data_IF_803241607099
#
_entry.id   IF_803241607099
#
_cell.length_a   1.000
_cell.length_b   1.000
_cell.length_c   1.000
_cell.angle_alpha   90.00
_cell.angle_beta   90.00
_cell.angle_gamma   90.00
#
_symmetry.space_group_name_H-M   'P 1'
#
loop_
_entity.id
_entity.type
_entity.pdbx_description
1 polymer ?
#
# COMPACT_ATOMS: atom_id res chain seq x y z
N UNK A 1 -9.70 1.23 4.17
CA UNK A 1 -10.05 2.08 5.09
C UNK A 1 -10.58 3.35 4.59
N UNK A 2 -10.15 4.03 5.47
CA UNK A 2 -11.05 5.82 4.97
C UNK A 2 -10.38 6.57 4.77
N UNK A 3 -8.74 5.43 3.81
CA UNK A 3 -7.92 6.68 3.22
C UNK A 3 -6.76 7.09 3.89
N UNK A 4 -7.03 7.06 5.63
CA UNK A 4 -6.18 7.99 6.40
C UNK A 4 -4.80 8.10 6.35
N UNK A 5 -3.77 7.23 5.69
CA UNK A 5 -2.61 7.32 5.75
C UNK A 5 -2.08 8.15 4.23
N UNK A 6 -3.33 7.63 3.41
CA UNK A 6 -2.70 8.67 2.12
C UNK A 6 -2.99 10.10 2.18
N UNK A 7 -4.11 10.87 2.93
CA UNK A 7 -4.29 11.41 3.12
C UNK A 7 -3.73 12.50 3.98
N UNK A 8 -2.83 11.68 4.85
CA UNK A 8 -2.10 12.32 5.70
C UNK A 8 -0.45 12.72 5.33
N UNK A 9 -0.35 11.45 3.78
CA UNK A 9 0.66 11.81 3.23
C UNK A 9 0.76 12.95 2.31
N UNK A 10 -0.56 13.41 1.45
CA UNK A 10 -1.01 14.64 1.03
C UNK A 10 -0.81 15.82 1.94
N UNK A 11 -1.73 15.92 3.64
CA UNK A 11 -1.44 16.52 3.85
C UNK A 11 -0.38 17.52 4.35
N UNK A 12 1.05 16.17 4.25
CA UNK A 12 2.12 16.61 4.98
C UNK A 12 3.28 16.70 3.62
N UNK A 13 2.51 17.19 2.16
CA UNK A 13 2.92 17.20 1.25
C UNK A 13 3.41 16.30 0.10
N UNK A 14 2.87 14.94 -0.21
CA UNK A 14 3.42 14.43 -1.30
C UNK A 14 2.41 14.83 -2.02
N UNK A 15 2.91 15.04 -3.33
CA UNK A 15 2.55 15.22 -4.59
C UNK A 15 1.01 14.54 -4.73
N UNK A 16 1.06 13.07 -4.96
CA UNK A 16 0.20 12.41 -5.36
C UNK A 16 -0.48 11.08 -4.38
N UNK A 17 -1.29 10.97 -4.14
CA UNK A 17 -1.93 9.48 -3.45
C UNK A 17 -2.72 8.61 -4.21
N UNK A 18 -2.46 7.76 -4.50
CA UNK A 18 -3.47 6.21 -5.41
C UNK A 18 -3.79 5.54 -4.48
N UNK A 19 -5.43 5.81 -3.84
CA UNK A 19 -6.14 4.79 -3.31
C UNK A 19 -6.15 3.59 -4.05
N UNK A 20 -6.19 2.51 -3.86
CA UNK A 20 -6.66 1.44 -4.56
C UNK A 20 -7.80 0.31 -3.43
N UNK A 21 -8.94 0.57 -3.77
CA UNK A 21 -10.06 -0.21 -2.95
C UNK A 21 -10.94 -0.51 -3.91
N UNK A 22 -11.46 -2.14 -3.57
CA UNK A 22 -12.80 -2.75 -3.92
C UNK A 22 -13.81 -2.71 -3.60
N UNK A 23 -13.91 -2.24 -1.94
CA UNK A 23 -15.36 -2.11 -1.61
C UNK A 23 -15.93 -1.03 -2.22
N UNK A 24 -17.26 -0.85 -2.60
CA UNK A 24 -17.89 0.15 -2.88
C UNK A 24 -17.90 1.14 -1.37
N UNK A 25 -18.27 0.76 -0.71
CA UNK A 25 -18.90 1.54 0.66
C UNK A 25 -17.38 2.23 0.92
N UNK A 26 -16.54 1.54 1.18
CA UNK A 26 -15.12 2.06 1.82
C UNK A 26 -14.83 3.13 0.45
N UNK A 27 -14.93 2.68 -1.12
CA UNK A 27 -14.31 3.68 -1.66
C UNK A 27 -15.39 4.49 -1.60
N UNK A 28 -16.58 4.84 -1.48
CA UNK A 28 -17.23 6.35 -1.17
C UNK A 28 -16.77 7.20 -0.01
N UNK A 29 -16.14 6.11 0.77
CA UNK A 29 -15.66 7.21 2.44
C UNK A 29 -14.39 7.58 2.10
N UNK A 30 -13.68 7.05 0.95
CA UNK A 30 -12.25 7.59 0.63
C UNK A 30 -12.40 8.94 -0.23
N UNK A 31 -13.28 8.65 -0.95
CA UNK A 31 -14.03 10.25 -1.87
C UNK A 31 -14.74 11.32 -0.90
N UNK A 32 -15.23 10.81 -0.30
CA UNK A 32 -15.87 11.89 0.81
C UNK A 32 -14.59 12.77 1.46
N UNK A 33 -13.87 11.73 2.16
CA UNK A 33 -12.49 12.49 2.75
C UNK A 33 -11.98 13.06 2.21
N UNK A 34 -11.68 12.82 0.66
CA UNK A 34 -10.82 13.41 -0.23
C UNK A 34 -11.73 15.04 -0.38
N UNK A 35 -12.80 14.79 -0.41
CA UNK A 35 -13.35 16.11 -1.12
C UNK A 35 -13.66 17.21 0.35
N UNK A 36 -14.31 16.33 0.95
CA UNK A 36 -13.88 16.98 2.60
C UNK A 36 -12.99 17.91 3.34
N UNK A 37 -11.67 17.10 2.81
CA UNK A 37 -10.51 17.86 2.72
C UNK A 37 -9.59 18.64 1.77
N UNK A 38 -10.33 18.95 0.77
CA UNK A 38 -9.99 19.89 -0.45
C UNK A 38 -8.56 19.48 -0.99
N UNK A 39 -7.61 18.40 -0.60
CA UNK A 39 -6.64 17.91 -0.38
C UNK A 39 -6.47 17.68 -2.52
N UNK A 40 -5.30 18.37 -2.96
CA UNK A 40 -5.51 17.64 -4.56
C UNK A 40 -4.23 16.41 -4.61
N UNK A 41 -4.27 16.47 -5.44
CA UNK A 41 -3.64 15.34 -5.80
C UNK A 41 -4.14 13.26 -5.52
N UNK A 42 -5.15 13.39 -5.13
CA UNK A 42 -5.67 11.86 -4.39
C UNK A 42 -6.90 11.35 -5.67
N UNK A 43 -5.97 10.49 -6.06
CA UNK A 43 -7.11 9.44 -7.03
C UNK A 43 -7.51 7.89 -6.40
N UNK A 44 -8.84 7.93 -6.73
CA UNK A 44 -9.04 6.23 -6.28
C UNK A 44 -9.19 5.27 -7.66
N UNK A 45 -8.69 4.24 -7.29
CA UNK A 45 -8.88 2.89 -8.47
C UNK A 45 -9.99 1.97 -7.24
N UNK A 46 -10.95 1.97 -8.17
CA UNK A 46 -12.26 1.12 -7.89
C UNK A 46 -11.37 -0.43 -8.51
N UNK A 47 -11.07 -1.45 -7.38
CA UNK A 47 -10.65 -2.74 -7.69
C UNK A 47 -10.13 -3.94 -6.81
N UNK A 48 -10.06 -4.84 -7.46
CA UNK A 48 -9.23 -5.74 -6.39
C UNK A 48 -7.51 -5.41 -6.72
N UNK A 49 -6.91 -5.67 -5.62
CA UNK A 49 -5.26 -4.70 -5.54
C UNK A 49 -4.48 -5.55 -6.86
N UNK A 50 -4.73 -6.58 -6.89
CA UNK A 50 -4.41 -7.75 -7.96
C UNK A 50 -4.23 -7.36 -9.18
N UNK A 51 -5.71 -6.71 -9.52
CA UNK A 51 -6.15 -6.45 -10.98
C UNK A 51 -5.54 -4.90 -11.15
N UNK A 52 -5.51 -4.21 -10.24
CA UNK A 52 -5.20 -2.84 -10.04
C UNK A 52 -3.69 -2.97 -10.80
N UNK A 53 -2.65 -3.87 -10.05
CA UNK A 53 -1.18 -3.86 -10.50
C UNK A 53 -1.40 -4.58 -11.28
N UNK A 54 -1.63 -5.60 -11.62
CA UNK A 54 -1.53 -6.12 -13.15
C UNK A 54 -1.58 -5.22 -14.68
N UNK A 55 -2.40 -4.08 -13.69
CA UNK A 55 -2.31 -3.34 -15.14
C UNK A 55 -1.38 -2.14 -15.50
N UNK A 56 -0.58 -2.19 -14.60
CA UNK A 56 0.92 -1.37 -14.67
C UNK A 56 0.59 -0.27 -13.84
N UNK A 57 1.72 0.77 -14.24
CA UNK A 57 1.61 1.84 -14.47
C UNK A 57 2.82 2.95 -14.83
N UNK A 58 2.65 3.99 -15.85
CA UNK A 58 3.86 4.81 -16.50
C UNK A 58 4.25 5.69 -15.29
N UNK A 59 3.84 5.78 -13.66
CA UNK A 59 4.44 6.93 -12.62
C UNK A 59 4.71 5.65 -11.23
N UNK A 60 6.04 5.01 -11.18
CA UNK A 60 6.01 4.50 -10.25
C UNK A 60 5.63 4.89 -8.66
N UNK A 61 5.99 4.63 -7.65
CA UNK A 61 5.40 5.15 -6.75
C UNK A 61 6.46 5.33 -5.71
N UNK A 62 7.15 6.40 -4.32
CA UNK A 62 7.92 6.50 -3.54
C UNK A 62 7.76 5.89 -3.25
N UNK A 63 6.44 5.64 -2.10
CA UNK A 63 5.79 5.19 -1.39
C UNK A 63 4.83 4.17 -1.03
N UNK A 64 4.45 3.07 -0.59
CA UNK A 64 3.75 2.25 -0.94
C UNK A 64 3.18 1.62 0.43
N UNK A 65 2.04 1.60 1.15
CA UNK A 65 1.26 1.08 2.17
C UNK A 65 -0.10 0.34 1.67
N UNK A 66 0.42 -1.07 2.52
CA UNK A 66 -0.41 -2.32 2.75
C UNK A 66 -1.21 -2.52 3.77
N UNK A 67 -2.26 -2.07 3.64
CA UNK A 67 -3.01 -3.12 5.10
C UNK A 67 -4.24 -4.02 5.15
N UNK A 68 -3.61 -5.02 4.48
CA UNK A 68 -4.39 -6.52 3.87
C UNK A 68 -5.11 -6.83 5.63
N UNK A 69 -6.68 -7.32 5.13
CA UNK A 69 -7.20 -8.08 6.22
C UNK A 69 -6.46 -9.02 6.57
N UNK A 70 -6.63 -9.58 8.15
CA UNK A 70 -5.83 -10.22 9.29
C UNK A 70 -5.80 -11.92 8.54
N UNK A 71 -6.76 -12.29 8.09
CA UNK A 71 -7.58 -13.25 7.63
C UNK A 71 -6.66 -13.41 6.37
N UNK A 72 -5.75 -12.73 5.54
CA UNK A 72 -5.35 -12.94 4.33
C UNK A 72 -3.93 -13.29 4.84
N UNK A 73 -3.75 -14.70 3.55
CA UNK A 73 -2.80 -15.69 3.83
C UNK A 73 -1.13 -14.73 3.35
N UNK A 74 -0.23 -14.91 3.98
CA UNK A 74 0.93 -14.62 3.50
C UNK A 74 1.52 -14.35 2.40
N UNK A 75 1.15 -15.74 1.75
CA UNK A 75 1.12 -15.93 0.41
C UNK A 75 0.81 -15.01 -0.66
N UNK A 76 -1.06 -14.80 -0.67
CA UNK A 76 -1.10 -13.82 -1.03
C UNK A 76 -0.68 -12.70 -1.19
N UNK A 77 0.05 -11.98 0.38
CA UNK A 77 0.57 -10.76 0.16
C UNK A 77 1.89 -10.77 -0.54
N UNK A 78 2.84 -12.19 -0.49
CA UNK A 78 3.82 -11.76 -0.88
C UNK A 78 3.52 -11.51 -2.53
N UNK A 79 2.97 -12.23 -3.34
CA UNK A 79 2.24 -12.26 -4.75
C UNK A 79 2.32 -10.59 -5.02
N UNK A 80 1.12 -9.69 -4.35
CA UNK A 80 0.87 -8.21 -3.96
C UNK A 80 2.19 -7.55 -4.31
N UNK A 81 3.53 -7.54 -3.38
CA UNK A 81 4.76 -7.27 -3.19
C UNK A 81 5.46 -7.91 -4.58
N UNK A 82 5.60 -9.00 -5.05
CA UNK A 82 6.21 -9.34 -6.32
C UNK A 82 5.59 -8.12 -7.57
N UNK A 83 4.20 -8.34 -7.03
CA UNK A 83 3.56 -7.31 -8.63
C UNK A 83 4.12 -6.10 -8.45
N UNK A 84 4.14 -5.42 -7.00
CA UNK A 84 5.06 -4.03 -7.30
C UNK A 84 6.36 -3.86 -8.09
N UNK A 85 7.07 -4.48 -8.16
CA UNK A 85 8.25 -4.84 -9.19
C UNK A 85 8.06 -4.84 -10.37
N UNK A 86 7.44 -6.02 -11.13
CA UNK A 86 6.62 -6.76 -11.59
C UNK A 86 6.15 -6.32 -13.10
N UNK A 87 5.48 -5.18 -12.38
CA UNK A 87 4.67 -4.38 -13.11
C UNK A 87 4.73 -2.96 -12.80
N UNK A 88 5.90 -2.47 -12.47
CA UNK A 88 6.44 -1.29 -12.69
C UNK A 88 6.15 -0.29 -11.52
N UNK A 89 5.57 -0.61 -10.40
CA UNK A 89 4.84 0.38 -9.34
C UNK A 89 5.79 0.55 -8.63
N UNK A 90 6.55 -0.01 -7.91
CA UNK A 90 7.92 0.40 -7.39
C UNK A 90 9.37 0.66 -8.44
N UNK A 91 10.45 1.74 -8.18
CA UNK A 91 11.67 2.35 -8.40
C UNK A 91 12.77 1.58 -7.49
N UNK A 92 13.81 2.21 -7.54
CA UNK A 92 14.80 1.91 -6.89
C UNK A 92 14.61 3.03 -5.66
N UNK A 93 14.74 2.46 -4.67
CA UNK A 93 14.26 3.88 -3.69
C UNK A 93 13.20 3.85 -2.81
N UNK A 94 12.02 3.09 -3.55
CA UNK A 94 10.64 2.98 -3.41
C UNK A 94 10.69 2.07 -2.07
N UNK A 95 9.88 2.59 -0.87
CA UNK A 95 9.54 1.78 0.48
C UNK A 95 8.11 1.69 0.18
N UNK A 96 8.00 0.13 0.78
CA UNK A 96 6.81 -0.50 1.23
C UNK A 96 6.64 -0.49 2.74
N UNK A 97 5.50 -0.88 3.15
CA UNK A 97 5.09 -0.43 4.64
C UNK A 97 3.90 -1.54 4.49
N UNK A 98 4.09 -2.59 4.86
CA UNK A 98 2.80 -3.54 5.48
C UNK A 98 2.79 -3.95 6.30
N UNK A 99 1.51 -3.87 7.27
CA UNK A 99 0.67 -3.92 7.97
C UNK A 99 0.18 -5.27 8.32
N UNK A 100 0.75 -5.71 9.33
CA UNK A 100 0.21 -7.76 9.81
C UNK A 100 -0.14 -7.70 10.95
N UNK A 101 -0.99 -8.86 11.30
CA UNK A 101 -1.41 -9.00 12.79
C UNK A 101 0.31 -9.61 13.19
N UNK A 102 0.74 -9.60 14.52
CA UNK A 102 1.70 -10.00 14.59
C UNK A 102 1.88 -11.11 15.23
N UNK A 103 0.78 -11.86 15.32
CA UNK A 103 1.21 -13.65 15.05
C UNK A 103 1.00 -14.04 14.10
N UNK A 104 0.90 -13.31 12.44
CA UNK A 104 1.13 -13.68 11.48
C UNK A 104 2.30 -14.14 10.81
N UNK A 105 2.36 -15.27 9.85
CA UNK A 105 3.77 -16.09 9.54
C UNK A 105 4.36 -14.19 8.85
N UNK A 106 5.98 -14.39 9.06
CA UNK A 106 6.58 -13.35 8.30
C UNK A 106 6.63 -13.61 6.40
N UNK A 107 6.10 -12.21 6.19
CA UNK A 107 6.54 -12.04 4.71
C UNK A 107 7.54 -12.53 3.93
N UNK A 108 7.59 -12.89 2.56
CA UNK A 108 8.68 -13.46 1.74
C UNK A 108 8.82 -12.24 0.80
N UNK A 109 10.00 -11.13 1.00
CA UNK A 109 9.80 -10.68 0.39
C UNK A 109 10.57 -10.72 -1.31
N UNK A 110 10.53 -10.11 -2.72
CA UNK A 110 11.16 -10.75 -3.49
C UNK A 110 12.51 -10.32 -3.54
N UNK A 111 12.94 -10.90 -4.11
CA UNK A 111 14.58 -10.16 -4.95
C UNK A 111 14.77 -8.81 -4.63
N UNK A 112 15.52 -8.02 -4.71
CA UNK A 112 15.60 -6.69 -5.09
C UNK A 112 15.46 -5.74 -3.60
N UNK A 113 14.28 -6.00 -2.86
CA UNK A 113 14.38 -5.69 -1.63
C UNK A 113 15.21 -5.80 -0.38
N UNK A 114 15.50 -4.43 0.14
CA UNK A 114 16.20 -4.42 1.34
C UNK A 114 15.67 -4.49 2.40
N UNK A 115 15.43 -5.49 3.69
CA UNK A 115 14.67 -5.41 4.41
C UNK A 115 14.76 -3.98 5.65
N UNK A 116 13.91 -3.30 5.92
CA UNK A 116 14.19 -2.20 7.15
C UNK A 116 13.97 -3.22 8.29
N UNK A 117 14.45 -2.91 9.50
CA UNK A 117 13.66 -3.24 10.91
C UNK A 117 12.44 -2.95 11.15
N UNK A 118 12.06 -4.35 11.40
CA UNK A 118 10.39 -4.37 11.54
C UNK A 118 9.98 -3.32 13.09
N UNK A 119 8.83 -3.11 12.89
CA UNK A 119 7.81 -2.78 14.19
C UNK A 119 7.39 -3.66 15.25
N UNK A 120 6.91 -3.83 16.16
CA UNK A 120 5.56 -4.38 16.53
C UNK A 120 4.93 -4.01 18.19
N UNK A 121 3.87 -3.23 17.93
CA UNK A 121 3.17 -2.57 18.59
C UNK A 121 1.52 -3.26 18.52
N UNK A 122 1.56 -3.57 19.99
CA UNK A 122 0.75 -4.53 20.28
C UNK A 122 0.36 -6.13 19.62
N UNK A 123 -0.73 -5.88 19.04
CA UNK A 123 -1.24 -7.36 18.06
C UNK A 123 -0.65 -6.95 16.89
N UNK A 124 -0.20 -5.84 16.13
CA UNK A 124 0.24 -5.65 14.67
C UNK A 124 1.98 -4.98 14.68
N UNK A 125 1.83 -5.49 13.47
CA UNK A 125 3.32 -5.80 13.26
C UNK A 125 3.82 -5.09 12.00
N UNK A 126 4.21 -4.43 12.21
CA UNK A 126 5.09 -3.73 10.63
C UNK A 126 6.05 -4.10 9.69
N UNK A 127 5.99 -4.66 9.04
CA UNK A 127 7.53 -5.00 7.75
C UNK A 127 7.47 -4.04 6.72
N UNK A 128 8.82 -3.37 6.89
CA UNK A 128 9.30 -2.34 5.61
C UNK A 128 10.55 -2.95 5.22
N UNK A 129 10.67 -2.15 3.49
CA UNK A 129 11.06 -2.71 2.98
C UNK A 129 11.65 -1.91 1.60
N UNK A 130 12.91 -1.53 1.38
CA UNK A 130 13.47 -0.55 0.38
C UNK A 130 13.56 -0.96 -1.37
N UNK A 131 13.23 -0.93 -2.39
CA UNK A 131 13.51 -1.74 -3.53
C UNK A 131 15.03 -0.74 -3.51
N UNK A 132 15.78 -2.06 -3.90
CA UNK A 132 16.73 -1.55 -4.36
C UNK A 132 17.41 -1.39 -6.01
#
# INVERSE_FOLDING_TARGET
GSGALGLEALSRGAASALFVESDQRTGAVITRNVETLGLAGATLRRGAVTAVLAAGTSAPMDLVFADPPYDVAASEVDLVLAALTTHCWAHEGTVAVVERAAASEPLTWPAGWSLWPGRVYGDTRLELAERL
#
